data_IF_732836147373
#
_entry.id   IF_732836147373
#
_cell.length_a   1.000
_cell.length_b   1.000
_cell.length_c   1.000
_cell.angle_alpha   90.00
_cell.angle_beta   90.00
_cell.angle_gamma   90.00
#
_symmetry.space_group_name_H-M   'P 1'
#
loop_
_entity.id
_entity.type
_entity.pdbx_description
1 polymer ?
#
# COMPACT_ATOMS: atom_id res chain seq x y z
N UNK A 1 -3.14 21.44 -5.85
CA UNK A 1 -1.83 20.60 -6.58
C UNK A 1 -2.40 19.75 -7.05
N UNK A 2 -2.24 20.01 -8.69
CA UNK A 2 -2.98 18.64 -9.35
C UNK A 2 -1.15 17.82 -10.01
N UNK A 3 -1.33 16.34 -9.88
CA UNK A 3 -0.44 15.62 -9.72
C UNK A 3 -0.73 14.69 -11.32
N UNK A 4 0.02 15.02 -12.02
CA UNK A 4 0.26 13.60 -13.35
C UNK A 4 -0.18 11.81 -12.67
N UNK A 5 -0.94 11.08 -12.73
CA UNK A 5 -0.80 10.03 -12.64
C UNK A 5 0.12 9.23 -13.92
N UNK A 6 -0.21 7.36 -14.16
CA UNK A 6 0.51 6.89 -15.14
C UNK A 6 -0.15 6.98 -16.14
N UNK A 7 -1.79 7.58 -16.20
CA UNK A 7 -2.66 7.61 -17.59
C UNK A 7 -2.50 9.17 -17.52
N UNK A 8 -1.07 9.49 -17.45
CA UNK A 8 -1.27 10.97 -17.93
C UNK A 8 -2.64 12.42 -17.33
N UNK A 9 -3.27 12.07 -16.51
CA UNK A 9 -4.22 12.69 -16.11
C UNK A 9 -4.36 13.38 -14.62
N UNK A 10 -4.22 14.30 -14.31
CA UNK A 10 -4.25 14.85 -13.23
C UNK A 10 -5.40 14.41 -12.36
N UNK A 11 -4.72 14.29 -11.39
CA UNK A 11 -5.25 14.14 -9.80
C UNK A 11 -5.01 14.52 -8.67
N UNK A 12 -5.81 14.81 -8.17
CA UNK A 12 -5.65 15.84 -6.82
C UNK A 12 -4.64 15.44 -6.16
N UNK A 13 -3.53 15.59 -5.04
CA UNK A 13 -2.81 15.01 -3.85
C UNK A 13 -3.12 13.93 -3.35
N UNK A 14 -4.35 13.97 -2.64
CA UNK A 14 -5.34 13.00 -1.84
C UNK A 14 -5.08 11.61 -2.96
N UNK A 15 -6.05 11.72 -4.17
CA UNK A 15 -5.99 10.52 -5.00
C UNK A 15 -4.58 9.88 -5.42
N UNK A 16 -3.69 10.93 -5.63
CA UNK A 16 -2.38 10.36 -5.72
C UNK A 16 -1.68 9.31 -4.77
N UNK A 17 -2.01 9.80 -3.37
CA UNK A 17 -1.50 9.40 -2.12
C UNK A 17 -2.24 7.94 -1.54
N UNK A 18 -3.91 7.83 -2.31
CA UNK A 18 -4.48 6.60 -2.15
C UNK A 18 -4.31 5.44 -3.29
N UNK A 19 -3.66 6.17 -4.54
CA UNK A 19 -3.45 4.81 -5.36
C UNK A 19 -1.70 4.46 -4.59
N UNK A 20 -0.80 5.84 -4.21
CA UNK A 20 0.54 4.82 -3.59
C UNK A 20 0.21 3.57 -2.64
N UNK A 21 -1.05 4.18 -1.66
CA UNK A 21 -0.89 3.39 -0.55
C UNK A 21 -1.64 2.27 -0.87
N UNK A 22 -2.06 2.20 -1.93
CA UNK A 22 -3.03 0.89 -2.46
C UNK A 22 -1.48 0.06 -3.26
N UNK A 23 -0.87 0.40 -4.13
CA UNK A 23 0.36 0.06 -4.33
C UNK A 23 1.42 -0.36 -2.95
N UNK A 24 1.58 -0.03 -2.44
CA UNK A 24 2.33 -0.12 -1.10
C UNK A 24 1.50 -1.36 -0.08
N UNK A 25 -0.08 -1.21 -0.27
CA UNK A 25 -0.77 -2.65 0.14
C UNK A 25 -0.64 -3.88 -0.35
N UNK A 26 -0.50 -3.62 -1.44
CA UNK A 26 -0.10 -5.29 -2.81
C UNK A 26 1.14 -5.52 -2.90
N UNK A 27 2.33 -4.17 -2.57
CA UNK A 27 3.76 -4.68 -2.59
C UNK A 27 4.07 -5.90 -1.23
N UNK A 28 3.58 -5.62 0.14
CA UNK A 28 3.72 -5.62 1.05
C UNK A 28 2.94 -7.17 1.03
N UNK A 29 1.71 -7.37 1.00
CA UNK A 29 1.17 -8.30 0.93
C UNK A 29 1.75 -9.70 -0.08
N UNK A 30 2.15 -8.73 -1.16
CA UNK A 30 3.22 -9.74 -1.93
C UNK A 30 4.00 -10.68 -1.11
N UNK A 31 5.28 -9.77 -0.72
CA UNK A 31 6.16 -10.19 0.46
C UNK A 31 5.80 -10.62 1.31
N UNK A 32 4.48 -10.54 2.05
CA UNK A 32 4.01 -11.52 3.46
C UNK A 32 3.95 -13.12 2.52
N UNK A 33 3.16 -12.93 1.71
CA UNK A 33 3.08 -14.44 1.36
C UNK A 33 4.29 -15.33 0.65
N UNK A 34 5.38 -14.19 -0.08
CA UNK A 34 6.78 -15.05 -0.35
C UNK A 34 7.38 -15.42 0.67
N UNK A 35 7.01 -14.84 2.21
CA UNK A 35 7.99 -15.26 3.60
C UNK A 35 7.19 -16.19 4.16
N UNK A 36 5.66 -16.31 3.81
CA UNK A 36 5.25 -17.61 4.63
C UNK A 36 5.50 -18.80 3.78
N UNK A 37 6.00 -18.88 2.23
CA UNK A 37 6.14 -19.28 1.42
C UNK A 37 7.32 -20.10 1.54
N UNK A 38 8.19 -19.34 2.08
CA UNK A 38 9.70 -19.55 2.86
C UNK A 38 9.36 -19.81 3.93
N UNK A 39 8.50 -20.08 4.62
CA UNK A 39 8.47 -20.57 6.31
C UNK A 39 8.92 -19.51 6.93
N UNK A 40 9.25 -18.11 6.77
CA UNK A 40 9.71 -17.39 7.52
C UNK A 40 8.39 -16.17 8.07
N UNK A 41 7.82 -16.21 9.14
CA UNK A 41 6.73 -16.44 9.59
C UNK A 41 6.91 -14.83 10.42
N UNK A 42 8.20 -14.15 10.56
CA UNK A 42 8.46 -13.22 11.55
C UNK A 42 8.56 -11.85 10.39
N UNK A 43 9.25 -12.27 9.17
CA UNK A 43 8.49 -10.83 7.71
C UNK A 43 7.50 -11.13 7.73
N UNK A 44 6.86 -12.41 7.58
CA UNK A 44 5.38 -12.41 7.06
C UNK A 44 4.87 -11.07 7.81
N UNK A 45 4.46 -11.28 9.38
CA UNK A 45 3.97 -10.78 10.50
C UNK A 45 4.52 -9.23 10.23
N UNK A 46 5.77 -8.94 10.03
CA UNK A 46 6.16 -7.69 9.61
C UNK A 46 5.48 -7.00 8.74
N UNK A 47 5.58 -7.87 7.49
CA UNK A 47 4.58 -7.01 6.06
C UNK A 47 3.73 -7.03 5.99
N UNK A 48 2.88 -7.74 7.19
CA UNK A 48 1.24 -7.62 7.43
C UNK A 48 0.98 -6.57 8.85
N UNK A 49 2.30 -6.23 9.02
CA UNK A 49 1.63 -4.85 10.17
C UNK A 49 1.74 -3.88 8.88
N UNK A 50 2.62 -3.62 8.26
CA UNK A 50 2.83 -2.30 7.03
C UNK A 50 1.48 -2.43 5.89
N UNK A 51 1.00 -3.50 6.03
CA UNK A 51 -0.54 -3.50 4.64
C UNK A 51 -1.47 -2.93 6.29
N UNK A 52 -1.57 -2.98 7.20
CA UNK A 52 -2.55 -2.82 8.38
C UNK A 52 -2.50 -1.32 8.32
N UNK A 53 -0.81 -0.70 8.36
CA UNK A 53 -0.53 0.53 8.88
C UNK A 53 -1.12 1.29 7.39
N UNK A 54 -0.62 0.82 6.53
CA UNK A 54 -1.27 1.81 4.82
C UNK A 54 -2.37 1.67 4.59
N UNK A 55 -3.46 0.32 5.20
CA UNK A 55 -4.98 0.45 5.20
C UNK A 55 -5.59 1.83 6.26
N UNK A 56 -4.81 1.98 7.36
CA UNK A 56 -4.83 2.47 8.21
C UNK A 56 -5.14 4.30 7.58
N UNK A 57 -3.71 4.52 7.42
CA UNK A 57 -3.62 5.28 6.48
C UNK A 57 -4.59 5.55 5.54
N UNK A 58 -4.84 5.05 4.46
CA UNK A 58 -5.76 4.90 3.61
C UNK A 58 -7.68 5.27 3.80
N UNK A 59 -7.51 4.66 4.75
CA UNK A 59 -9.07 4.96 5.47
C UNK A 59 -9.35 6.23 6.00
N UNK A 60 -8.42 6.81 6.72
CA UNK A 60 -8.20 8.23 7.09
C UNK A 60 -7.93 9.07 6.16
N UNK A 61 -7.65 9.01 4.39
CA UNK A 61 -7.05 9.85 4.02
C UNK A 61 -8.43 9.82 3.33
N UNK A 62 -9.74 8.50 3.14
CA UNK A 62 -10.97 8.67 2.27
C UNK A 62 -11.70 9.19 3.30
N UNK A 63 -11.94 9.08 4.50
CA UNK A 63 -12.79 9.62 5.72
C UNK A 63 -13.11 10.83 5.75
#
# INVERSE_FOLDING_TARGET
MAIRNDKGQFVSTQQALAADLQGFIDDWTHWAKQALRGGDKTEAARCMAEVRDCRQKLIALTA
#
